data_IF_909473321127
#
_entry.id   IF_909473321127
#
_cell.length_a   1.000
_cell.length_b   1.000
_cell.length_c   1.000
_cell.angle_alpha   90.00
_cell.angle_beta   90.00
_cell.angle_gamma   90.00
#
_symmetry.space_group_name_H-M   'P 1'
#
loop_
_entity.id
_entity.type
_entity.pdbx_description
1 polymer ?
#
# COMPACT_ATOMS: atom_id res chain seq x y z
N UNK A 1 -1.35 10.28 0.99
CA UNK A 1 -0.48 9.57 1.37
C UNK A 1 1.28 10.50 0.86
N UNK A 2 1.59 10.60 1.82
CA UNK A 2 3.42 11.06 0.98
C UNK A 2 4.17 10.03 0.48
N UNK A 3 5.31 10.41 -0.36
CA UNK A 3 5.89 9.70 -1.15
C UNK A 3 7.11 9.34 -0.40
N UNK A 4 7.30 10.22 0.68
CA UNK A 4 8.74 10.23 1.77
C UNK A 4 9.00 9.20 1.96
N UNK A 5 8.02 8.09 3.03
CA UNK A 5 8.49 7.19 3.48
C UNK A 5 8.85 5.99 2.51
N UNK A 6 8.25 5.69 1.57
CA UNK A 6 8.80 4.76 0.08
C UNK A 6 9.97 5.08 -0.35
N UNK A 7 10.38 6.12 -1.00
CA UNK A 7 11.62 6.91 -1.03
C UNK A 7 12.75 6.67 -0.06
N UNK A 8 12.32 7.03 1.25
CA UNK A 8 13.29 6.04 1.94
C UNK A 8 13.50 5.25 2.35
N UNK A 9 12.46 4.28 2.02
CA UNK A 9 12.26 2.83 2.16
C UNK A 9 13.38 2.07 1.23
N UNK A 10 13.09 2.79 -0.18
CA UNK A 10 14.25 2.74 -1.33
C UNK A 10 15.71 2.66 -1.11
N UNK A 11 16.11 3.90 -0.59
CA UNK A 11 17.28 3.98 -0.34
C UNK A 11 17.36 2.87 0.60
N UNK A 12 17.29 2.67 1.99
CA UNK A 12 17.25 2.28 3.13
C UNK A 12 17.72 0.57 2.43
N UNK A 13 17.00 0.08 1.36
CA UNK A 13 17.42 -1.26 1.32
C UNK A 13 18.06 -1.44 -0.13
N UNK A 14 18.99 0.23 -0.42
CA UNK A 14 20.25 0.16 -1.43
C UNK A 14 19.51 -0.42 -2.97
N UNK A 15 17.88 -0.06 -3.41
CA UNK A 15 17.34 -0.64 -4.75
C UNK A 15 17.29 1.13 -5.21
N UNK A 16 17.59 0.58 -6.75
CA UNK A 16 16.85 1.26 -7.73
C UNK A 16 15.41 1.33 -8.28
N UNK A 17 14.37 2.23 -8.12
CA UNK A 17 13.41 2.44 -9.28
C UNK A 17 13.20 0.95 -9.82
N UNK A 18 14.16 0.97 -11.04
CA UNK A 18 14.48 -0.57 -11.21
C UNK A 18 14.38 -2.15 -10.91
N UNK A 19 15.13 -1.73 -9.80
CA UNK A 19 15.38 -2.76 -8.83
C UNK A 19 13.95 -3.37 -8.16
N UNK A 20 13.20 -2.11 -7.63
CA UNK A 20 12.09 -2.32 -6.90
C UNK A 20 10.87 -2.62 -8.19
N UNK A 21 11.21 -2.79 -9.55
CA UNK A 21 10.26 -2.96 -10.60
C UNK A 21 10.39 -4.21 -11.37
N UNK A 22 11.44 -5.30 -10.63
CA UNK A 22 11.71 -6.28 -10.77
C UNK A 22 11.39 -7.32 -9.45
N UNK A 23 10.86 -6.58 -8.39
CA UNK A 23 10.57 -7.35 -7.21
C UNK A 23 9.28 -7.17 -7.37
N UNK A 24 8.25 -6.29 -8.19
CA UNK A 24 6.80 -5.81 -8.63
C UNK A 24 6.53 -7.02 -9.07
N UNK A 25 7.50 -7.53 -10.49
CA UNK A 25 6.83 -8.36 -11.32
C UNK A 25 7.13 -9.92 -10.90
N UNK A 26 7.93 -9.93 -9.44
CA UNK A 26 7.75 -11.29 -9.28
C UNK A 26 6.73 -11.58 -7.70
N UNK A 27 6.41 -10.19 -7.23
CA UNK A 27 4.98 -10.58 -6.68
C UNK A 27 3.65 -10.19 -7.09
N UNK A 28 4.11 -10.09 -8.31
CA UNK A 28 2.90 -10.42 -9.31
C UNK A 28 2.71 -11.67 -10.45
N UNK A 29 3.79 -12.64 -9.93
CA UNK A 29 4.00 -13.42 -10.67
C UNK A 29 3.84 -13.83 -12.69
N UNK A 30 3.89 -12.30 -12.88
CA UNK A 30 3.27 -12.28 -14.33
C UNK A 30 4.33 -12.62 -15.52
N UNK A 31 5.75 -12.80 -15.36
CA UNK A 31 6.77 -12.79 -16.17
C UNK A 31 7.31 -11.95 -17.10
N UNK A 32 6.30 -10.57 -16.92
CA UNK A 32 6.13 -9.24 -17.69
C UNK A 32 7.53 -8.94 -18.33
N UNK A 33 8.86 -9.28 -17.19
CA UNK A 33 9.78 -8.43 -16.59
C UNK A 33 9.96 -6.62 -16.41
N UNK A 34 10.83 -6.25 -15.68
CA UNK A 34 10.82 -5.43 -15.08
C UNK A 34 10.30 -4.00 -15.93
N UNK A 35 10.80 -4.17 -17.13
CA UNK A 35 10.66 -2.98 -17.80
C UNK A 35 8.99 -2.65 -18.01
N UNK A 36 8.20 -3.48 -18.14
CA UNK A 36 6.67 -3.02 -18.37
C UNK A 36 6.25 -2.38 -16.88
N UNK A 37 6.93 -2.65 -16.07
CA UNK A 37 6.49 -1.81 -14.52
C UNK A 37 7.77 -0.90 -13.85
N UNK A 38 8.20 -0.13 -15.06
CA UNK A 38 9.66 0.95 -14.73
C UNK A 38 8.36 1.99 -14.45
N UNK A 39 7.83 2.42 -15.13
CA UNK A 39 6.77 3.78 -15.62
C UNK A 39 6.04 3.44 -14.19
N UNK A 40 5.48 2.65 -14.22
CA UNK A 40 4.38 2.52 -12.67
C UNK A 40 5.37 3.03 -11.29
N UNK A 41 6.91 2.05 -10.93
CA UNK A 41 6.92 2.28 -10.20
C UNK A 41 7.62 3.81 -9.72
N UNK A 42 7.86 4.47 -10.98
CA UNK A 42 8.01 6.28 -10.95
C UNK A 42 7.07 6.77 -10.77
N UNK A 43 5.90 6.68 -11.08
CA UNK A 43 4.49 7.61 -10.69
C UNK A 43 4.17 7.05 -9.60
N UNK A 44 4.42 6.21 -8.65
CA UNK A 44 4.00 6.22 -7.66
C UNK A 44 5.14 6.56 -6.48
N UNK A 45 6.74 6.41 -6.94
CA UNK A 45 7.44 7.37 -5.78
C UNK A 45 7.36 8.78 -5.99
N UNK A 46 6.87 9.17 -7.27
CA UNK A 46 6.09 10.39 -7.13
C UNK A 46 5.11 11.25 -6.35
N UNK A 47 4.30 10.25 -6.87
CA UNK A 47 2.80 10.73 -6.37
C UNK A 47 2.24 9.22 -6.14
N UNK A 48 2.09 8.54 -4.55
CA UNK A 48 1.38 7.24 -4.34
C UNK A 48 -0.35 7.75 -4.33
N UNK A 49 -0.65 8.44 -4.37
CA UNK A 49 -2.45 8.87 -4.43
C UNK A 49 -3.25 8.79 -5.91
N UNK A 50 -1.87 8.76 -6.53
CA UNK A 50 -2.08 8.09 -8.15
C UNK A 50 -2.42 6.98 -8.58
N UNK A 51 -1.71 6.14 -7.58
CA UNK A 51 -1.99 4.61 -7.67
C UNK A 51 -2.88 4.09 -7.32
N UNK A 52 -2.98 2.67 -8.24
CA UNK A 52 -4.15 2.21 -7.90
C UNK A 52 -3.63 1.17 -6.82
N UNK A 53 -5.30 1.31 -5.59
CA UNK A 53 -4.39 0.59 -4.14
C UNK A 53 -4.16 -0.88 -4.42
N UNK A 54 -4.44 -1.91 -5.52
CA UNK A 54 -3.91 -2.73 -5.68
C UNK A 54 -2.40 -2.81 -6.07
N UNK A 55 -1.35 -1.59 -6.74
CA UNK A 55 -0.20 -1.38 -6.90
C UNK A 55 0.19 -0.84 -5.69
N UNK A 56 -0.51 0.40 -5.12
CA UNK A 56 0.01 0.21 -3.71
C UNK A 56 0.55 -0.88 -3.02
N UNK A 57 -0.49 -1.76 -2.95
CA UNK A 57 -0.33 -3.36 -2.06
C UNK A 57 1.12 -4.12 -2.15
N UNK A 58 0.97 -4.04 -3.59
CA UNK A 58 1.72 -5.36 -4.15
C UNK A 58 3.01 -4.48 -4.08
N UNK A 59 3.34 -2.93 -4.47
CA UNK A 59 4.99 -2.29 -4.14
C UNK A 59 4.82 -2.23 -2.18
N UNK A 60 4.46 -2.37 -1.88
CA UNK A 60 4.11 -2.15 -0.22
C UNK A 60 4.63 -3.61 0.14
N UNK A 61 4.21 -4.78 -0.45
CA UNK A 61 4.92 -6.42 -0.09
C UNK A 61 6.33 -6.41 -0.95
N UNK A 62 6.44 -5.88 -1.70
CA UNK A 62 7.70 -5.70 -3.05
C UNK A 62 8.90 -5.09 -2.08
N UNK A 63 8.50 -4.05 -1.26
CA UNK A 63 9.61 -3.42 -0.39
C UNK A 63 10.15 -4.30 0.74
N UNK A 64 9.26 -5.70 1.44
CA UNK A 64 9.10 -6.26 2.57
C UNK A 64 8.37 -5.53 3.41
N UNK A 65 7.23 -4.90 3.29
CA UNK A 65 6.01 -4.05 4.38
C UNK A 65 5.14 -4.27 4.20
N UNK A 66 3.98 -4.23 5.53
CA UNK A 66 2.78 -4.77 5.30
C UNK A 66 1.74 -3.57 5.56
N UNK A 67 0.80 -3.96 5.31
CA UNK A 67 -0.45 -2.14 5.29
C UNK A 67 -1.40 -2.94 6.39
N UNK A 68 -1.73 -2.57 7.68
CA UNK A 68 -2.11 -2.14 8.62
C UNK A 68 -3.25 -1.59 8.83
N UNK A 69 -4.72 -2.44 8.72
CA UNK A 69 -5.76 -1.05 8.58
C UNK A 69 -6.56 -1.47 10.51
N UNK A 70 -6.95 -0.35 10.70
CA UNK A 70 -7.06 -0.34 12.18
C UNK A 70 -8.65 0.56 12.48
N UNK A 71 -9.63 0.08 12.82
CA UNK A 71 -11.03 0.68 12.81
C UNK A 71 -11.03 0.81 14.40
N UNK A 72 -11.66 2.39 14.46
CA UNK A 72 -12.10 2.66 15.47
C UNK A 72 -13.34 1.66 16.18
N UNK A 73 -13.09 1.34 17.42
CA UNK A 73 -14.30 0.48 17.91
C UNK A 73 -15.49 1.44 18.19
N UNK A 74 -16.65 1.50 18.45
CA UNK A 74 -17.38 2.16 18.67
C UNK A 74 -18.20 1.50 19.41
N UNK A 75 -18.88 1.33 20.48
CA UNK A 75 -19.32 0.88 21.61
C UNK A 75 -20.91 1.73 21.65
N UNK A 76 -21.46 1.06 20.94
CA UNK A 76 -23.34 1.90 21.49
C UNK A 76 -23.66 1.46 23.36
N UNK A 77 -23.74 2.16 23.85
CA UNK A 77 -24.11 2.13 25.52
C UNK A 77 -25.31 3.01 25.74
N UNK A 78 -26.69 2.52 25.34
CA UNK A 78 -27.94 2.82 26.08
C UNK A 78 -27.97 2.97 27.33
N UNK A 79 -27.86 4.34 28.01
CA UNK A 79 -28.11 5.01 28.98
C UNK A 79 -29.58 5.22 29.10
N UNK A 80 -30.21 5.07 30.02
CA UNK A 80 -31.73 5.47 30.18
C UNK A 80 -33.14 4.63 29.13
N UNK A 81 -33.06 3.45 28.77
CA UNK A 81 -34.01 2.93 28.03
C UNK A 81 -35.31 2.65 28.60
N UNK A 82 -36.77 3.04 28.57
CA UNK A 82 -37.40 2.25 29.28
C UNK A 82 -37.99 1.44 27.50
N UNK A 83 -38.47 0.09 27.79
CA UNK A 83 -39.06 -0.86 26.76
C UNK A 83 -40.74 -0.09 26.86
N UNK A 84 -41.32 0.67 26.05
CA UNK A 84 -42.34 0.10 25.81
C UNK A 84 -42.62 -0.51 25.27
N UNK A 85 -43.63 -1.67 25.25
CA UNK A 85 -44.29 -2.85 24.29
C UNK A 85 -45.79 -2.30 24.28
N UNK A 86 -46.21 -2.21 22.72
CA UNK A 86 -47.81 -1.95 22.17
C UNK A 86 -48.36 -2.83 22.19
#
# INVERSE_FOLDING_TARGET
>A
MEAKPFNNRLKDLGWTPYRLAQELDKVRQTKKGAGNYTSTVVKFLENPNNSRTITLLDLVKAMDGEIVIRWKVKKEVTVDHQEVKI
#
